data_IF_139356058956
#
_entry.id   IF_139356058956
#
_cell.length_a   1.000
_cell.length_b   1.000
_cell.length_c   1.000
_cell.angle_alpha   90.00
_cell.angle_beta   90.00
_cell.angle_gamma   90.00
#
_symmetry.space_group_name_H-M   'P 1'
#
loop_
_entity.id
_entity.type
_entity.pdbx_description
1 polymer ?
#
# COMPACT_ATOMS: atom_id res chain seq x y z
N UNK A 1 -15.23 -5.05 15.80
CA UNK A 1 -16.82 -4.44 15.73
C UNK A 1 -16.91 -5.10 14.57
N UNK A 2 -17.95 -5.61 13.95
CA UNK A 2 -17.98 -5.76 12.17
C UNK A 2 -18.54 -3.89 11.77
N UNK A 3 -17.25 -3.58 10.81
CA UNK A 3 -17.53 -2.49 10.37
C UNK A 3 -18.48 -2.83 9.29
N UNK A 4 -20.14 -2.44 9.11
CA UNK A 4 -20.93 -3.03 8.13
C UNK A 4 -20.78 -1.55 7.24
N UNK A 5 -19.49 -2.18 5.85
CA UNK A 5 -19.05 -1.20 5.39
C UNK A 5 -20.68 -0.86 4.35
N UNK A 6 -20.81 0.52 4.03
CA UNK A 6 -21.76 1.10 3.06
C UNK A 6 -20.89 0.28 1.52
N UNK A 7 -22.01 0.50 0.41
CA UNK A 7 -21.15 0.17 -0.67
C UNK A 7 -19.90 1.09 -1.55
N UNK A 8 -20.32 2.36 -0.99
CA UNK A 8 -19.64 3.54 -0.80
C UNK A 8 -18.35 3.15 -0.14
N UNK A 9 -18.80 3.07 0.95
CA UNK A 9 -17.27 2.75 1.93
C UNK A 9 -16.48 1.41 1.07
N UNK A 10 -17.17 0.38 0.89
CA UNK A 10 -16.23 -0.65 0.42
C UNK A 10 -15.49 0.13 -1.15
N UNK A 11 -16.07 0.28 -1.89
CA UNK A 11 -15.64 0.77 -2.87
C UNK A 11 -14.50 2.25 -2.91
N UNK A 12 -14.51 2.88 -1.64
CA UNK A 12 -13.65 3.92 -1.11
C UNK A 12 -12.58 3.22 -0.54
N UNK A 13 -12.54 1.66 -0.17
CA UNK A 13 -11.48 0.81 0.30
C UNK A 13 -10.86 0.15 -0.40
N UNK A 14 -11.44 -0.28 -1.45
CA UNK A 14 -10.86 -1.10 -3.01
C UNK A 14 -10.14 0.39 -3.68
N UNK A 15 -10.27 1.10 -3.67
CA UNK A 15 -9.95 2.23 -4.60
C UNK A 15 -8.53 2.40 -4.16
N UNK A 16 -8.31 2.95 -2.49
CA UNK A 16 -7.26 3.04 -1.54
C UNK A 16 -6.59 2.02 -1.63
N UNK A 17 -6.86 0.30 -1.49
CA UNK A 17 -6.16 -0.85 -1.53
C UNK A 17 -5.22 -0.91 -2.47
N UNK A 18 -5.66 -0.76 -4.04
CA UNK A 18 -5.22 -0.55 -5.14
C UNK A 18 -4.39 0.66 -5.56
N UNK A 19 -4.33 1.81 -4.89
CA UNK A 19 -3.52 2.71 -4.50
C UNK A 19 -2.51 2.18 -3.66
N UNK A 20 -2.29 1.68 -2.38
CA UNK A 20 -1.45 0.97 -1.98
C UNK A 20 -0.63 -0.01 -2.63
N UNK A 21 -0.99 -1.11 -3.52
CA UNK A 21 -0.15 -1.94 -3.85
C UNK A 21 0.33 -1.30 -5.11
N UNK A 22 0.00 -0.63 -6.41
CA UNK A 22 0.31 0.15 -7.30
C UNK A 22 1.48 1.23 -6.64
N UNK A 23 1.75 2.56 -5.45
CA UNK A 23 2.71 2.34 -4.95
C UNK A 23 3.71 1.74 -4.37
N UNK A 24 3.58 1.07 -3.78
CA UNK A 24 4.58 -0.45 -2.96
C UNK A 24 5.30 -0.70 -4.32
N UNK A 25 4.79 -1.30 -5.08
CA UNK A 25 5.52 -1.53 -6.80
C UNK A 25 6.47 -0.99 -7.05
N UNK A 26 5.81 0.85 -7.22
CA UNK A 26 6.62 1.51 -8.17
C UNK A 26 7.87 2.05 -7.21
N UNK A 27 7.34 2.25 -5.91
CA UNK A 27 8.41 2.59 -4.81
C UNK A 27 9.20 1.04 -4.67
N UNK A 28 8.85 -0.36 -4.47
CA UNK A 28 10.07 -0.87 -5.23
C UNK A 28 11.53 -0.82 -6.64
N UNK A 29 10.24 -0.82 -7.42
CA UNK A 29 11.06 -0.47 -8.43
C UNK A 29 12.48 0.71 -8.42
N UNK A 30 11.84 1.95 -8.08
CA UNK A 30 12.63 2.75 -7.38
C UNK A 30 13.61 2.09 -6.73
N UNK A 31 13.60 1.91 -5.88
CA UNK A 31 14.32 0.89 -4.79
C UNK A 31 15.27 0.40 -5.65
N UNK A 32 15.09 -0.39 -6.75
CA UNK A 32 16.23 -1.35 -7.28
C UNK A 32 16.85 -0.91 -8.44
N UNK A 33 16.42 0.64 -8.85
CA UNK A 33 16.83 1.18 -10.11
C UNK A 33 17.27 1.95 -10.00
N UNK A 34 17.54 2.66 -9.23
CA UNK A 34 17.87 4.09 -8.98
C UNK A 34 18.95 4.03 -8.65
N UNK A 35 20.64 4.61 -9.00
CA UNK A 35 21.77 4.87 -8.54
C UNK A 35 22.08 5.38 -7.63
N UNK A 36 21.28 6.76 -7.29
CA UNK A 36 21.51 7.08 -6.03
C UNK A 36 21.11 6.11 -4.89
N UNK A 37 21.78 5.47 -3.36
CA UNK A 37 21.89 4.55 -2.74
C UNK A 37 21.46 5.05 -1.45
N UNK A 38 21.20 6.44 -1.35
CA UNK A 38 20.38 7.02 -0.56
C UNK A 38 18.96 7.35 -1.16
N UNK A 39 18.75 7.04 -1.96
CA UNK A 39 17.52 7.52 -2.65
C UNK A 39 16.38 6.35 -2.54
N UNK A 40 17.41 5.00 -3.23
CA UNK A 40 17.03 3.91 -3.49
C UNK A 40 16.23 3.45 -1.71
N UNK A 41 17.12 3.77 -1.06
CA UNK A 41 17.17 3.03 0.48
C UNK A 41 15.89 3.42 1.24
N UNK A 42 15.38 4.66 0.73
CA UNK A 42 14.38 5.29 0.94
C UNK A 42 13.01 5.00 0.75
N UNK A 43 13.25 4.94 -1.10
CA UNK A 43 12.33 3.99 -1.74
C UNK A 43 12.15 2.51 -1.07
N UNK A 44 13.19 1.86 -1.03
CA UNK A 44 12.59 0.55 -0.10
C UNK A 44 11.99 0.71 1.52
N UNK A 45 12.36 1.74 2.23
CA UNK A 45 11.21 2.39 3.25
C UNK A 45 10.02 2.63 2.58
N UNK A 46 9.88 2.98 1.70
CA UNK A 46 8.28 3.15 1.48
C UNK A 46 7.68 2.29 0.74
N UNK A 47 8.34 1.41 0.31
CA UNK A 47 7.50 -0.26 -0.16
C UNK A 47 7.33 -0.72 1.14
N UNK A 48 7.94 -1.13 1.86
CA UNK A 48 7.48 -1.84 3.18
C UNK A 48 6.32 -0.85 4.07
N UNK A 49 6.41 0.71 4.13
CA UNK A 49 5.54 1.10 4.40
C UNK A 49 3.96 1.23 3.74
N UNK A 50 3.94 0.88 2.40
CA UNK A 50 2.81 1.02 1.44
C UNK A 50 2.44 -0.62 1.76
N UNK A 51 3.25 -2.04 2.08
CA UNK A 51 3.05 -2.59 2.05
C UNK A 51 2.27 -3.09 3.33
N UNK A 52 2.77 -2.59 4.09
CA UNK A 52 2.20 -2.14 5.97
C UNK A 52 0.76 -2.28 5.85
N UNK A 53 0.59 -0.80 5.28
CA UNK A 53 -1.34 -0.09 4.94
C UNK A 53 -1.59 -0.51 4.05
N UNK A 54 -1.50 -1.33 3.00
CA UNK A 54 -2.52 -2.31 2.58
C UNK A 54 -2.82 -3.49 2.87
N UNK A 55 -1.68 -4.20 4.21
CA UNK A 55 -2.04 -5.75 5.00
C UNK A 55 -3.01 -4.94 5.88
N UNK A 56 -2.81 -4.00 6.43
CA UNK A 56 -3.74 -3.29 7.69
C UNK A 56 -5.23 -3.59 6.62
N UNK A 57 -5.29 -2.29 5.87
CA UNK A 57 -6.56 -2.32 5.07
C UNK A 57 -7.42 -3.10 4.67
N UNK A 58 -6.42 -4.56 4.08
CA UNK A 58 -7.07 -5.85 3.90
C UNK A 58 -7.68 -6.34 4.77
N UNK A 59 -7.08 -6.73 6.25
CA UNK A 59 -7.37 -6.89 7.36
C UNK A 59 -8.70 -6.65 7.71
N UNK A 60 -9.25 -5.26 7.77
CA UNK A 60 -10.70 -4.72 8.11
C UNK A 60 -11.43 -5.46 6.81
N UNK A 61 -11.29 -6.52 6.21
CA UNK A 61 -12.25 -7.07 5.02
C UNK A 61 -12.31 -8.46 5.35
N UNK A 62 -11.17 -8.76 6.09
CA UNK A 62 -10.78 -10.45 6.55
C UNK A 62 -11.58 -10.96 7.76
N UNK A 63 -12.29 -9.87 8.48
CA UNK A 63 -12.76 -10.50 10.34
C UNK A 63 -14.46 -10.05 9.97
#
# INVERSE_FOLDING_TARGET
MREEFTSGGLSALSDVLEAECMACKKARLYANTLTDMQLAERMQGLAVNHAARFNALLSLLSE
#
